data_IF_093507135531
#
_entry.id   IF_093507135531
#
_cell.length_a   1.000
_cell.length_b   1.000
_cell.length_c   1.000
_cell.angle_alpha   90.00
_cell.angle_beta   90.00
_cell.angle_gamma   90.00
#
_symmetry.space_group_name_H-M   'P 1'
#
loop_
_entity.id
_entity.type
_entity.pdbx_description
1 polymer ?
#
# COMPACT_ATOMS: atom_id res chain seq x y z
N UNK A 1 15.19 14.33 4.82
CA UNK A 1 16.56 15.18 4.87
C UNK A 1 17.51 13.77 3.86
N UNK A 2 18.19 13.68 2.98
CA UNK A 2 19.10 12.71 2.71
C UNK A 2 20.67 13.14 3.20
N UNK A 3 21.08 12.08 3.63
CA UNK A 3 22.27 11.89 4.18
C UNK A 3 23.28 10.63 3.33
N UNK A 4 24.60 11.44 2.95
CA UNK A 4 25.33 10.19 2.63
C UNK A 4 26.43 10.52 3.63
N UNK A 5 26.93 9.21 4.21
CA UNK A 5 28.04 9.01 5.23
C UNK A 5 28.96 9.13 5.04
N UNK A 6 29.70 8.62 4.11
CA UNK A 6 30.79 8.44 3.36
C UNK A 6 31.13 8.32 2.72
N UNK A 7 30.98 9.63 1.52
CA UNK A 7 30.66 9.84 0.32
C UNK A 7 30.56 8.46 -0.81
N UNK A 8 30.69 7.92 -1.98
CA UNK A 8 30.34 6.83 -2.70
C UNK A 8 30.44 5.39 -2.03
N UNK A 9 31.26 5.23 -1.13
CA UNK A 9 31.27 4.30 -0.69
C UNK A 9 30.52 4.40 0.52
N UNK A 10 29.60 5.19 1.38
CA UNK A 10 28.76 5.47 2.33
C UNK A 10 27.94 5.13 1.78
N UNK A 11 26.54 4.49 2.71
CA UNK A 11 24.73 4.23 2.48
C UNK A 11 24.51 5.31 2.85
N UNK A 12 23.50 5.48 1.08
CA UNK A 12 22.48 6.65 1.32
C UNK A 12 21.41 6.27 1.83
N UNK A 13 20.87 7.28 2.71
CA UNK A 13 19.37 7.65 3.82
C UNK A 13 18.64 8.49 3.06
N UNK A 14 17.90 8.48 2.57
CA UNK A 14 16.45 9.45 2.17
C UNK A 14 16.94 10.07 0.60
N UNK A 15 16.10 11.16 0.31
CA UNK A 15 16.38 11.39 -1.44
C UNK A 15 17.45 12.78 -1.86
N UNK A 16 17.87 12.12 -3.07
CA UNK A 16 18.85 12.94 -3.57
C UNK A 16 18.17 12.78 -4.50
N UNK A 17 17.75 13.92 -5.34
CA UNK A 17 17.21 14.30 -6.60
C UNK A 17 15.98 13.25 -6.95
N UNK A 18 16.22 12.36 -8.08
CA UNK A 18 15.41 11.26 -8.31
C UNK A 18 15.67 9.63 -7.70
N UNK A 19 16.73 9.85 -6.50
CA UNK A 19 17.10 8.89 -5.81
C UNK A 19 17.39 8.86 -4.42
N UNK A 20 16.45 7.82 -4.25
CA UNK A 20 15.84 7.44 -2.84
C UNK A 20 16.69 5.83 -2.27
N UNK A 21 17.57 6.37 -1.07
CA UNK A 21 18.22 5.33 -0.29
C UNK A 21 17.42 5.11 0.63
N UNK A 22 17.46 3.98 1.07
CA UNK A 22 16.74 3.66 2.07
C UNK A 22 17.04 1.88 2.59
N UNK A 23 17.44 1.71 3.30
CA UNK A 23 18.04 0.49 4.66
C UNK A 23 16.46 -0.77 4.75
N UNK A 24 16.28 -1.41 4.02
CA UNK A 24 15.14 -2.63 4.82
C UNK A 24 16.14 -4.10 4.77
N UNK A 25 15.43 -4.42 6.34
CA UNK A 25 16.26 -5.52 6.76
C UNK A 25 17.66 -5.65 7.10
N UNK A 26 18.71 -4.98 6.98
CA UNK A 26 19.95 -4.71 6.74
C UNK A 26 20.87 -4.99 5.38
N UNK A 27 19.46 -4.92 4.07
CA UNK A 27 20.15 -4.63 3.19
C UNK A 27 19.82 -3.28 2.49
N UNK A 28 20.80 -2.66 1.46
CA UNK A 28 20.75 -1.42 1.10
C UNK A 28 19.88 -1.54 0.15
N UNK A 29 19.07 -0.65 -0.33
CA UNK A 29 18.12 -0.46 -1.81
C UNK A 29 17.99 0.80 -1.89
N UNK A 30 18.15 1.29 -3.14
CA UNK A 30 17.91 1.71 -4.05
C UNK A 30 17.13 1.85 -4.85
N UNK A 31 16.38 3.04 -5.23
CA UNK A 31 14.81 3.32 -5.36
C UNK A 31 14.89 4.57 -6.56
N UNK A 32 14.43 4.31 -8.11
CA UNK A 32 14.65 5.87 -8.85
C UNK A 32 13.06 6.04 -8.62
N UNK A 33 12.87 7.10 -8.67
CA UNK A 33 11.72 7.96 -8.77
C UNK A 33 11.31 8.36 -10.22
N UNK A 34 9.99 7.86 -10.78
CA UNK A 34 9.86 8.78 -11.81
C UNK A 34 10.29 10.20 -12.45
N UNK A 35 10.59 10.35 -13.14
CA UNK A 35 10.58 11.99 -13.85
C UNK A 35 9.25 12.89 -13.89
N UNK A 36 8.56 12.49 -14.18
CA UNK A 36 7.22 12.91 -13.95
C UNK A 36 6.08 12.10 -13.48
N UNK A 37 5.37 12.16 -12.77
CA UNK A 37 3.85 11.58 -12.05
C UNK A 37 2.92 12.52 -12.03
N UNK A 38 2.02 12.03 -13.45
CA UNK A 38 0.53 12.66 -14.05
C UNK A 38 0.01 11.91 -12.89
N UNK A 39 -0.66 12.83 -12.67
CA UNK A 39 -2.00 12.44 -11.59
C UNK A 39 -3.29 12.95 -11.59
N UNK A 40 -3.65 11.81 -13.26
CA UNK A 40 -4.95 12.05 -13.11
C UNK A 40 -6.35 11.78 -12.32
N UNK A 41 -7.26 12.55 -12.27
CA UNK A 41 -8.39 12.35 -11.65
C UNK A 41 -9.27 11.68 -12.49
N UNK A 42 -9.31 11.13 -13.24
CA UNK A 42 -10.59 10.13 -14.14
C UNK A 42 -11.83 10.07 -12.84
N UNK A 43 -12.98 10.08 -13.75
CA UNK A 43 -14.07 9.02 -13.09
C UNK A 43 -13.86 8.03 -12.96
N UNK A 44 -13.35 7.15 -13.65
CA UNK A 44 -12.92 5.75 -13.06
C UNK A 44 -12.00 5.55 -11.66
N UNK A 45 -10.95 6.65 -11.47
CA UNK A 45 -10.65 6.38 -10.78
C UNK A 45 -10.95 6.92 -9.12
N UNK A 46 -12.02 7.85 -9.30
CA UNK A 46 -12.27 8.08 -8.18
C UNK A 46 -13.38 7.22 -7.58
N UNK A 47 -14.24 6.15 -8.79
CA UNK A 47 -15.11 4.98 -7.95
C UNK A 47 -14.43 4.06 -7.60
N UNK A 48 -12.85 3.54 -8.44
CA UNK A 48 -12.43 2.51 -7.46
C UNK A 48 -11.76 3.37 -5.85
N UNK A 49 -11.47 4.62 -5.71
CA UNK A 49 -11.22 5.24 -4.34
C UNK A 49 -12.25 5.29 -3.71
N UNK A 50 -13.88 5.56 -4.26
CA UNK A 50 -14.68 5.13 -3.75
C UNK A 50 -15.14 3.77 -2.92
N UNK A 51 -14.99 3.39 -3.92
CA UNK A 51 -14.89 1.70 -3.61
C UNK A 51 -14.22 0.90 -2.80
N UNK A 52 -12.95 1.38 -2.48
CA UNK A 52 -12.14 1.20 -1.56
C UNK A 52 -12.64 1.95 -0.12
N UNK A 53 -12.87 3.29 -0.18
CA UNK A 53 -13.33 3.85 1.19
C UNK A 53 -14.85 2.64 1.69
N UNK A 54 -15.69 2.43 0.89
CA UNK A 54 -16.97 1.90 1.50
C UNK A 54 -16.27 0.66 2.30
N UNK A 55 -15.80 -0.26 0.89
CA UNK A 55 -15.60 -1.80 1.46
C UNK A 55 -14.36 -1.58 2.89
N UNK A 56 -13.68 -0.87 2.93
CA UNK A 56 -12.87 -0.28 4.52
C UNK A 56 -13.77 -0.15 5.53
N UNK A 57 -14.57 0.55 5.34
CA UNK A 57 -15.59 0.84 6.38
C UNK A 57 -16.56 -0.07 6.49
N UNK A 58 -17.04 -0.94 6.09
CA UNK A 58 -17.45 -1.61 5.65
C UNK A 58 -16.97 -3.08 6.95
N UNK A 59 -15.75 -3.73 6.39
CA UNK A 59 -14.99 -4.27 7.31
C UNK A 59 -14.77 -3.91 8.26
N UNK A 60 -14.32 -2.56 8.54
CA UNK A 60 -13.89 -2.40 10.00
C UNK A 60 -15.17 -2.23 10.96
N UNK A 61 -16.25 -2.94 10.80
CA UNK A 61 -17.71 -3.08 11.26
C UNK A 61 -18.08 -4.34 11.65
N UNK A 62 -17.64 -4.60 10.51
CA UNK A 62 -17.90 -6.76 10.32
C UNK A 62 -16.63 -7.45 11.18
N UNK A 63 -15.63 -6.39 11.33
CA UNK A 63 -14.16 -7.11 11.75
C UNK A 63 -14.42 -8.30 12.96
N UNK A 64 -14.48 -7.68 13.90
CA UNK A 64 -14.98 -8.35 15.03
C UNK A 64 -16.04 -9.65 15.07
N UNK A 65 -17.24 -9.34 14.50
CA UNK A 65 -18.41 -10.06 14.60
C UNK A 65 -18.39 -11.18 13.68
N UNK A 66 -17.68 -10.63 11.72
CA UNK A 66 -17.91 -12.07 11.12
C UNK A 66 -16.53 -11.52 10.32
N UNK A 67 -15.31 -11.10 10.07
CA UNK A 67 -14.17 -11.21 9.23
C UNK A 67 -13.24 -12.38 10.21
N UNK A 68 -13.40 -12.14 11.45
CA UNK A 68 -12.37 -12.70 12.53
C UNK A 68 -12.88 -14.41 12.56
N UNK A 69 -14.08 -14.41 12.50
CA UNK A 69 -14.96 -15.53 12.93
C UNK A 69 -14.95 -16.69 11.80
N UNK A 70 -15.32 -15.93 10.39
CA UNK A 70 -15.59 -16.56 9.64
C UNK A 70 -14.87 -16.72 8.50
N UNK A 71 -14.11 -15.63 8.33
CA UNK A 71 -12.53 -15.46 6.65
C UNK A 71 -11.71 -15.70 7.46
N UNK A 72 -10.82 -15.51 8.60
CA UNK A 72 -9.54 -15.80 9.16
C UNK A 72 -9.39 -17.20 9.06
N UNK A 73 -10.15 -18.39 9.21
CA UNK A 73 -9.49 -19.66 8.75
C UNK A 73 -9.73 -19.91 7.37
N UNK A 74 -10.31 -19.62 6.33
CA UNK A 74 -10.01 -19.48 5.23
C UNK A 74 -9.30 -19.02 4.35
N UNK A 75 -8.59 -17.64 4.86
CA UNK A 75 -7.50 -16.71 4.40
C UNK A 75 -5.75 -17.73 4.41
N UNK A 76 -5.47 -17.92 3.05
CA UNK A 76 -4.57 -18.22 2.99
C UNK A 76 -3.40 -16.96 2.58
N UNK A 77 -2.36 -17.02 2.93
CA UNK A 77 -1.16 -16.32 2.63
C UNK A 77 -1.07 -14.77 3.16
N UNK A 78 -2.42 -14.54 3.82
CA UNK A 78 -3.62 -12.99 4.18
C UNK A 78 -4.25 -12.90 5.35
N UNK A 79 -4.20 -12.03 5.56
CA UNK A 79 -5.04 -12.03 6.91
C UNK A 79 -6.90 -12.06 5.91
N UNK A 80 -7.92 -12.57 6.75
CA UNK A 80 -9.35 -12.70 6.68
C UNK A 80 -9.99 -11.46 6.09
N UNK A 81 -9.50 -10.19 6.77
CA UNK A 81 -9.55 -8.72 6.59
C UNK A 81 -9.22 -8.47 5.02
N UNK A 82 -7.65 -8.56 4.87
CA UNK A 82 -7.27 -8.39 3.65
C UNK A 82 -8.28 -9.63 2.10
N UNK A 83 -8.32 -10.92 2.84
CA UNK A 83 -9.04 -11.63 1.83
C UNK A 83 -10.53 -11.23 1.83
N UNK A 84 -11.25 -10.58 2.63
CA UNK A 84 -12.75 -9.86 2.40
C UNK A 84 -12.70 -9.09 1.62
N UNK A 85 -11.74 -7.52 1.71
CA UNK A 85 -11.37 -6.93 1.00
C UNK A 85 -11.25 -6.88 -0.30
N UNK A 86 -10.44 -7.89 -0.49
CA UNK A 86 -9.95 -7.95 -1.92
C UNK A 86 -11.39 -9.02 -2.68
N UNK A 87 -12.13 -9.85 -1.97
CA UNK A 87 -13.19 -10.42 -2.76
C UNK A 87 -14.10 -9.88 -3.04
N UNK A 88 -14.92 -8.62 -1.81
CA UNK A 88 -15.76 -7.60 -2.18
C UNK A 88 -15.42 -6.59 -2.67
N UNK A 89 -14.33 -6.22 -2.84
CA UNK A 89 -14.10 -4.90 -3.30
C UNK A 89 -14.67 -4.32 -4.65
N UNK A 90 -15.44 -5.18 -5.98
CA UNK A 90 -15.95 -5.22 -7.18
C UNK A 90 -17.67 -4.99 -6.83
N UNK A 91 -17.93 -5.20 -5.53
CA UNK A 91 -19.37 -5.05 -4.90
C UNK A 91 -19.68 -3.73 -4.42
N UNK A 92 -18.50 -2.63 -4.28
CA UNK A 92 -18.71 -1.41 -4.18
C UNK A 92 -18.56 -0.56 -5.08
N UNK A 93 -18.69 -1.08 -6.10
CA UNK A 93 -18.97 0.16 -6.86
C UNK A 93 -20.15 1.09 -7.32
N UNK A 94 -19.84 2.41 -7.41
CA UNK A 94 -20.37 3.53 -7.20
C UNK A 94 -20.18 4.18 -8.71
#
# INVERSE_FOLDING_TARGET
MARIKQGILGGLSGKIANVVGSSWKGIAVLKSLPLSVANPNTAAQQAQRGAMTQIVAAARILLAALIQVYWNPFAQQMSGYNDFVKTNIATFTT
#
